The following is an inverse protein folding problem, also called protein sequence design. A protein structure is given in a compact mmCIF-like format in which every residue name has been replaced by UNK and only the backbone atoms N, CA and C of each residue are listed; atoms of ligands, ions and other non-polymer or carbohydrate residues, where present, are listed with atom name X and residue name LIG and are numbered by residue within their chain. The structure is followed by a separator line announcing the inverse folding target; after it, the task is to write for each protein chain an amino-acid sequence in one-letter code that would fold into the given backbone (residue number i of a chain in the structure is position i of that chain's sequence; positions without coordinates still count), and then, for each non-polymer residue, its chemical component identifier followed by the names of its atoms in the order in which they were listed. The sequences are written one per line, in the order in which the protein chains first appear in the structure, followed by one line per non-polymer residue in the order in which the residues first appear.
data_IF_138140894261
#
_entry.id   IF_138140894261
#
_cell.length_a   1.000
_cell.length_b   1.000
_cell.length_c   1.000
_cell.angle_alpha   90.00
_cell.angle_beta   90.00
_cell.angle_gamma   90.00
#
_symmetry.space_group_name_H-M   'P 1'
#
loop_
_entity.id
_entity.type
_entity.pdbx_description
1 polymer ?
#
# COMPACT_ATOMS: atom_id res chain seq x y z
N UNK A 1 -17.67 0.69 -38.98
CA UNK A 1 -17.43 1.20 -38.04
C UNK A 1 -16.04 0.28 -37.47
N UNK A 2 -14.59 1.27 -36.88
CA UNK A 2 -13.85 0.56 -36.76
C UNK A 2 -13.81 0.92 -35.35
N UNK A 3 -13.97 0.13 -34.03
CA UNK A 3 -13.71 0.18 -33.12
C UNK A 3 -12.46 0.59 -32.18
N UNK A 4 -12.35 1.67 -32.01
CA UNK A 4 -11.32 2.08 -31.36
C UNK A 4 -10.67 1.29 -29.90
N UNK A 5 -9.11 0.83 -30.10
CA UNK A 5 -8.55 0.11 -29.32
C UNK A 5 -8.47 0.63 -28.03
N UNK A 6 -9.38 0.06 -27.43
CA UNK A 6 -8.76 0.80 -25.40
C UNK A 6 -7.37 0.91 -24.92
N UNK A 7 -7.27 1.49 -24.65
CA UNK A 7 -5.91 1.87 -23.56
C UNK A 7 -5.21 0.07 -23.27
N UNK A 8 -3.82 -0.09 -23.52
CA UNK A 8 -3.23 -1.39 -23.11
C UNK A 8 -3.22 -1.66 -21.43
N UNK A 9 -3.57 -2.80 -21.59
CA UNK A 9 -3.78 -3.51 -19.75
C UNK A 9 -2.59 -2.95 -18.69
N UNK A 10 -2.92 -2.31 -17.94
CA UNK A 10 -1.88 -1.61 -17.64
C UNK A 10 -1.76 -0.21 -17.79
N UNK A 11 -2.33 0.49 -18.65
CA UNK A 11 -2.61 2.02 -19.02
C UNK A 11 -2.81 2.98 -17.57
N UNK A 12 -2.49 3.45 -16.98
CA UNK A 12 -2.51 4.45 -16.16
C UNK A 12 -2.93 5.81 -16.70
N UNK A 13 -2.47 5.98 -17.99
CA UNK A 13 -2.89 6.95 -18.32
C UNK A 13 -4.50 8.09 -18.41
N UNK A 14 -5.28 7.07 -18.19
CA UNK A 14 -6.81 7.35 -18.37
C UNK A 14 -6.79 7.78 -16.60
N UNK A 15 -5.87 7.58 -15.69
CA UNK A 15 -6.06 7.93 -14.23
C UNK A 15 -5.43 9.28 -14.34
N UNK A 16 -4.43 9.62 -14.64
CA UNK A 16 -3.38 10.69 -14.81
C UNK A 16 -3.44 11.79 -15.70
N UNK A 17 -4.16 11.41 -16.74
CA UNK A 17 -4.61 12.57 -17.69
C UNK A 17 -5.89 12.06 -18.30
N UNK A 18 -6.89 10.96 -17.66
CA UNK A 18 -8.06 10.70 -18.26
C UNK A 18 -9.30 11.45 -17.53
N UNK A 19 -10.35 10.83 -17.57
CA UNK A 19 -11.41 11.29 -17.04
C UNK A 19 -11.64 11.98 -15.90
N UNK A 20 -10.61 11.45 -14.65
CA UNK A 20 -10.77 11.66 -12.83
C UNK A 20 -9.63 12.42 -12.93
N UNK A 21 -8.72 12.75 -13.51
CA UNK A 21 -7.67 13.73 -13.48
C UNK A 21 -8.23 15.03 -13.27
N UNK A 22 -9.50 15.42 -13.74
CA UNK A 22 -9.76 16.52 -13.54
C UNK A 22 -10.10 17.04 -12.25
N UNK A 23 -10.57 15.86 -10.95
CA UNK A 23 -10.99 16.25 -9.86
C UNK A 23 -10.20 16.14 -8.65
N UNK A 24 -8.74 15.95 -9.30
CA UNK A 24 -7.83 15.47 -8.27
C UNK A 24 -7.44 17.16 -8.12
N UNK A 25 -6.97 17.14 -6.87
CA UNK A 25 -6.07 19.00 -6.72
C UNK A 25 -4.51 18.78 -6.59
N UNK A 26 -3.65 19.46 -7.00
CA UNK A 26 -2.28 19.25 -7.31
C UNK A 26 -1.73 18.21 -6.46
N UNK A 27 -1.73 18.04 -4.72
CA UNK A 27 -1.52 17.71 -3.97
C UNK A 27 -1.73 15.94 -4.32
N UNK A 28 -3.03 15.53 -4.38
CA UNK A 28 -3.83 14.43 -4.40
C UNK A 28 -3.05 13.70 -5.99
N UNK A 29 -3.02 14.57 -6.84
CA UNK A 29 -2.06 14.17 -7.93
C UNK A 29 -0.52 13.50 -7.72
N UNK A 30 -0.04 14.18 -6.83
CA UNK A 30 1.51 13.54 -6.72
C UNK A 30 1.75 12.82 -5.30
N UNK A 31 0.71 13.00 -4.81
CA UNK A 31 0.58 11.66 -3.93
C UNK A 31 -0.14 10.32 -4.37
N UNK A 32 -0.84 10.50 -5.36
CA UNK A 32 -1.06 9.56 -6.30
C UNK A 32 0.17 9.10 -7.13
N UNK A 33 0.58 9.44 -7.60
CA UNK A 33 2.11 8.96 -8.21
C UNK A 33 2.90 8.29 -7.31
N UNK A 34 2.97 8.83 -5.99
CA UNK A 34 3.62 8.26 -5.02
C UNK A 34 3.24 6.89 -4.76
N UNK A 35 1.71 6.71 -4.80
CA UNK A 35 1.20 5.79 -4.12
C UNK A 35 1.01 4.24 -4.75
N UNK A 36 0.95 4.84 -6.11
CA UNK A 36 1.32 3.37 -7.40
C UNK A 36 2.99 3.14 -7.34
N UNK A 37 3.50 3.42 -7.24
CA UNK A 37 5.23 3.13 -7.07
C UNK A 37 5.89 1.93 -5.83
N UNK A 38 4.73 1.71 -4.37
CA UNK A 38 5.60 1.25 -3.56
C UNK A 38 4.52 0.37 -2.71
N UNK A 39 3.30 0.35 -2.83
CA UNK A 39 2.05 -0.49 -2.33
C UNK A 39 1.76 0.66 -0.72
N UNK A 40 1.33 -0.20 -0.04
CA UNK A 40 0.21 0.60 1.22
C UNK A 40 1.71 0.92 2.37
N UNK A 41 2.85 1.03 2.01
CA UNK A 41 4.18 1.46 2.95
C UNK A 41 3.75 2.45 3.72
N UNK A 42 3.72 3.62 3.08
CA UNK A 42 3.62 4.75 3.80
C UNK A 42 1.80 5.01 4.28
N UNK A 43 0.90 4.23 3.91
CA UNK A 43 -0.20 4.19 4.61
C UNK A 43 0.33 3.76 5.84
N UNK A 44 0.59 2.62 5.96
CA UNK A 44 1.09 1.85 7.03
C UNK A 44 2.19 2.33 8.20
N UNK A 45 2.82 3.17 7.80
CA UNK A 45 3.82 4.03 8.22
C UNK A 45 3.34 5.13 9.08
N UNK A 46 2.24 5.61 8.25
CA UNK A 46 1.51 6.85 8.77
C UNK A 46 0.46 6.26 9.68
N UNK A 47 -0.32 5.46 9.52
CA UNK A 47 -1.32 4.47 10.42
C UNK A 47 -0.96 3.99 11.89
N UNK A 48 0.88 3.98 11.75
CA UNK A 48 1.42 3.52 13.11
C UNK A 48 2.11 4.58 14.06
N UNK A 49 2.24 5.70 12.73
CA UNK A 49 2.30 7.21 13.89
C UNK A 49 1.50 7.85 14.21
N UNK A 50 0.08 7.80 13.68
CA UNK A 50 -1.16 7.93 14.22
C UNK A 50 -1.48 7.14 15.88
N UNK A 51 -1.57 5.71 15.78
CA UNK A 51 -1.58 5.16 16.69
C UNK A 51 -0.89 5.56 17.75
N UNK A 52 0.63 5.71 17.44
CA UNK A 52 1.51 6.30 18.89
C UNK A 52 1.34 7.67 19.32
N UNK A 53 0.72 8.98 18.10
CA UNK A 53 0.01 9.95 18.65
C UNK A 53 -1.20 9.39 19.76
N UNK A 54 -1.87 8.89 19.28
CA UNK A 54 -3.41 9.01 20.11
C UNK A 54 -3.15 8.27 21.29
N UNK A 55 -2.19 7.42 21.28
CA UNK A 55 -1.58 6.44 22.88
C UNK A 55 -0.83 7.67 23.94
N UNK A 56 0.08 8.14 23.05
CA UNK A 56 0.82 9.24 23.91
C UNK A 56 -0.24 10.22 24.47
N UNK A 57 -1.72 10.99 23.16
CA UNK A 57 -2.27 11.83 23.99
C UNK A 57 -2.85 11.69 25.17
N UNK A 58 -3.53 10.09 25.05
CA UNK A 58 -4.01 9.13 25.72
C UNK A 58 -3.62 8.82 27.05
N UNK A 59 -2.74 9.03 26.76
CA UNK A 59 -1.69 8.51 28.26
C UNK A 59 -1.42 10.03 29.08
N UNK A 60 -0.89 11.11 28.17
CA UNK A 60 -0.57 12.46 28.96
C UNK A 60 -2.07 13.27 29.43
N UNK A 61 -2.98 12.99 28.90
CA UNK A 61 -4.30 13.42 29.56
C UNK A 61 -4.68 12.57 31.16
N UNK A 62 -5.38 13.39 31.85
CA UNK A 62 -6.28 12.77 33.24
C UNK A 62 -7.29 12.64 33.26
N UNK A 63 -7.37 11.46 32.01
CA UNK A 63 -8.92 10.91 31.85
C UNK A 63 -9.92 10.22 32.50
N UNK A 64 -11.00 10.28 32.20
CA UNK A 64 -12.08 9.71 33.10
C UNK A 64 -12.09 8.11 32.46
N UNK A 65 -12.69 7.38 32.94
CA UNK A 65 -12.96 6.00 32.72
C UNK A 65 -13.76 6.55 30.76
N UNK A 66 -14.41 6.82 31.07
CA UNK A 66 -15.75 7.08 29.46
C UNK A 66 -13.88 7.62 28.92
N UNK A 67 -13.57 8.16 28.88
CA UNK A 67 -11.84 9.13 28.11
C UNK A 67 -10.99 7.70 27.84
N UNK A 68 -10.95 7.35 28.71
CA UNK A 68 -10.00 5.57 28.65
C UNK A 68 -10.66 5.13 27.53
N UNK A 69 -11.96 4.73 28.03
CA UNK A 69 -12.57 3.31 27.11
C UNK A 69 -12.82 3.95 25.60
N UNK A 70 -12.76 5.49 25.26
CA UNK A 70 -12.52 5.94 24.30
C UNK A 70 -11.32 5.77 23.28
N UNK A 71 -10.72 5.74 23.86
CA UNK A 71 -9.14 6.21 23.57
C UNK A 71 -8.70 4.42 23.03
N UNK A 72 -9.35 3.13 24.19
CA UNK A 72 -9.23 2.10 23.76
C UNK A 72 -9.53 1.64 22.81
N UNK A 73 -10.78 2.08 22.24
CA UNK A 73 -12.20 1.71 21.42
C UNK A 73 -10.95 1.71 19.87
N UNK A 74 -11.03 3.46 20.12
CA UNK A 74 -10.25 4.23 18.76
C UNK A 74 -8.64 3.32 18.13
N UNK A 75 -8.02 3.17 19.27
CA UNK A 75 -6.43 2.26 19.42
C UNK A 75 -7.07 0.57 19.06
N UNK A 76 -7.70 0.27 19.03
CA UNK A 76 -8.62 -1.09 18.69
C UNK A 76 -8.97 -0.72 17.56
N UNK A 77 -9.80 -0.16 16.99
CA UNK A 77 -10.14 0.17 15.54
C UNK A 77 -8.82 0.27 14.72
N UNK A 78 -7.96 1.35 14.97
CA UNK A 78 -6.51 1.79 14.34
C UNK A 78 -5.93 0.20 13.49
N UNK A 79 -5.71 -0.58 15.05
CA UNK A 79 -4.95 -2.15 15.35
C UNK A 79 -5.42 -2.69 14.19
N UNK A 80 -6.75 -3.00 14.07
CA UNK A 80 -7.59 -3.67 13.08
C UNK A 80 -7.39 -3.39 11.48
N UNK A 81 -7.34 -2.05 11.44
CA UNK A 81 -7.22 -1.31 10.53
C UNK A 81 -5.78 -1.19 9.95
N UNK A 82 -5.01 -1.32 10.18
CA UNK A 82 -3.18 -1.60 10.39
C UNK A 82 -3.08 -2.95 10.17
N UNK A 83 -3.81 -4.26 10.54
CA UNK A 83 -3.50 -5.39 10.33
C UNK A 83 -4.29 -5.39 9.28
N UNK A 84 -5.10 -4.86 8.25
CA UNK A 84 -5.55 -5.31 7.24
C UNK A 84 -4.85 -4.76 6.11
N UNK A 85 -3.97 -3.22 6.55
CA UNK A 85 -2.92 -2.83 5.93
C UNK A 85 -1.82 -4.00 4.78
N UNK A 86 -1.40 -4.58 6.62
CA UNK A 86 -0.24 -5.57 6.35
C UNK A 86 -0.74 -6.52 5.69
N UNK A 87 -2.06 -6.89 6.16
CA UNK A 87 -2.49 -7.93 5.05
C UNK A 87 -2.06 -7.93 3.76
N UNK A 88 -2.75 -6.70 3.34
CA UNK A 88 -3.03 -6.37 1.67
C UNK A 88 -1.85 -6.28 1.13
N UNK A 89 -0.76 -5.88 2.10
CA UNK A 89 0.59 -5.60 1.40
C UNK A 89 1.42 -6.89 1.24
N UNK A 90 1.41 -7.73 2.63
CA UNK A 90 1.48 -8.97 1.45
C UNK A 90 1.20 -9.82 0.19
N UNK A 91 -0.13 -8.87 0.10
CA UNK A 91 -1.14 -10.12 -0.89
C UNK A 91 -0.22 -9.27 -2.37
N UNK A 92 -0.22 -7.79 -2.09
CA UNK A 92 0.41 -6.80 -3.34
C UNK A 92 1.74 -7.22 -3.26
N UNK A 93 2.72 -7.67 -2.53
CA UNK A 93 4.41 -7.83 -2.85
C UNK A 93 4.59 -9.13 -2.64
N UNK A 94 3.80 -10.50 -2.93
CA UNK A 94 3.55 -11.83 -2.86
C UNK A 94 3.31 -11.90 -4.22
N UNK A 95 3.62 -11.15 -5.05
CA UNK A 95 3.28 -11.58 -6.67
C UNK A 95 3.98 -11.81 -7.81
N UNK A 96 5.13 -10.36 -7.50
CA UNK A 96 6.18 -10.26 -8.19
C UNK A 96 7.78 -10.46 -8.24
N UNK A 97 8.04 -10.00 -6.81
CA UNK A 97 9.48 -10.43 -5.82
C UNK A 97 10.05 -12.04 -5.71
N UNK A 98 8.78 -12.35 -5.13
CA UNK A 98 8.63 -14.41 -4.79
C UNK A 98 8.81 -14.97 -6.21
N UNK A 99 7.91 -14.62 -6.96
CA UNK A 99 8.02 -15.47 -8.57
C UNK A 99 9.41 -15.07 -9.18
N UNK A 100 9.77 -13.68 -9.37
CA UNK A 100 10.97 -13.57 -10.29
C UNK A 100 12.02 -13.97 -8.91
N UNK A 101 11.78 -14.13 -7.68
CA UNK A 101 13.14 -15.15 -7.18
C UNK A 101 13.20 -16.08 -7.32
N UNK A 102 12.30 -17.00 -7.28
CA UNK A 102 11.84 -18.24 -7.86
C UNK A 102 12.23 -19.05 -9.37
N UNK A 103 11.81 -17.72 -9.92
CA UNK A 103 12.20 -17.61 -11.82
C UNK A 103 14.40 -17.94 -11.52
N UNK A 104 14.27 -16.65 -11.19
CA UNK A 104 15.92 -16.54 -11.27
C UNK A 104 16.59 -17.77 -10.23
N UNK A 105 16.23 -18.07 -9.14
CA UNK A 105 16.72 -19.09 -8.56
C UNK A 105 16.55 -20.41 -10.15
N UNK A 106 15.47 -20.89 -10.44
CA UNK A 106 15.25 -21.98 -11.03
C UNK A 106 16.22 -21.78 -11.92
N UNK A 107 16.29 -20.59 -12.53
CA UNK A 107 17.07 -20.66 -14.39
C UNK A 107 18.63 -20.92 -14.16
N UNK A 108 18.88 -20.46 -12.80
CA UNK A 108 20.72 -20.09 -12.21
C UNK A 108 20.69 -21.86 -12.55
N UNK A 109 20.27 -22.26 -11.52
CA UNK A 109 20.17 -23.93 -11.55
C UNK A 109 20.31 -24.50 -13.47
N UNK A 110 19.00 -24.15 -13.86
CA UNK A 110 19.12 -24.95 -15.01
C UNK A 110 20.43 -24.30 -15.93
N UNK A 111 21.07 -23.21 -15.98
CA UNK A 111 22.06 -22.65 -16.56
C UNK A 111 23.44 -23.16 -15.85
N UNK A 112 23.59 -23.50 -14.75
CA UNK A 112 24.80 -24.41 -14.19
C UNK A 112 24.79 -25.63 -14.35
N UNK A 113 23.72 -26.61 -14.47
CA UNK A 113 23.64 -27.73 -15.52
C UNK A 113 24.00 -27.49 -16.68
N UNK A 114 23.47 -27.02 -17.87
CA UNK A 114 24.15 -26.69 -18.62
C UNK A 114 25.30 -26.14 -19.28
N UNK A 115 26.10 -25.80 -18.03
CA UNK A 115 27.15 -25.02 -18.32
C UNK A 115 27.41 -23.57 -19.01
N UNK A 116 26.54 -23.00 -18.97
CA UNK A 116 25.96 -21.54 -19.79
C UNK A 116 26.28 -20.34 -18.45
N UNK A 117 27.43 -19.70 -18.82
CA UNK A 117 27.68 -18.60 -17.99
C UNK A 117 27.04 -17.60 -18.00
#
# INVERSE_FOLDING_TARGET
MVKRRGGQPGNVNAVKHGFYSRRFGELEAKDLDAALVDGLGDEIALMRVMIRRVFEYANDEAGDLEHWTGALSALGAASTRLAGLLRTQKILGGSEGDVVTALTAALSEVTKELGIK
#
